data_IF_883152377921
#
_entry.id   IF_883152377921
#
_cell.length_a   1.000
_cell.length_b   1.000
_cell.length_c   1.000
_cell.angle_alpha   90.00
_cell.angle_beta   90.00
_cell.angle_gamma   90.00
#
_symmetry.space_group_name_H-M   'P 1'
#
loop_
_entity.id
_entity.type
_entity.pdbx_description
1 polymer ?
#
# COMPACT_ATOMS: atom_id res chain seq x y z
N UNK A 1 4.95 22.00 16.67
CA UNK A 1 5.46 20.96 15.86
C UNK A 1 6.01 19.87 16.66
N UNK A 2 7.35 19.97 17.20
CA UNK A 2 8.45 19.18 17.57
C UNK A 2 7.22 18.30 19.06
N UNK A 3 6.46 19.39 19.64
CA UNK A 3 5.96 18.15 20.29
C UNK A 3 4.80 17.29 20.28
N UNK A 4 4.67 17.71 19.08
CA UNK A 4 3.27 16.69 18.42
C UNK A 4 4.20 15.31 17.71
N UNK A 5 4.98 15.96 16.62
CA UNK A 5 6.09 14.75 16.34
C UNK A 5 6.45 13.70 17.53
N UNK A 6 7.39 14.13 18.64
CA UNK A 6 7.37 13.38 19.71
C UNK A 6 6.26 12.53 20.12
N UNK A 7 4.85 12.67 20.19
CA UNK A 7 3.67 12.41 20.97
C UNK A 7 3.03 11.80 20.02
N UNK A 8 2.98 11.48 18.58
CA UNK A 8 2.74 10.65 17.75
C UNK A 8 3.72 9.77 16.89
N UNK A 9 3.07 8.56 16.84
CA UNK A 9 4.03 7.48 15.30
C UNK A 9 2.97 7.16 14.64
N UNK A 10 3.75 7.69 13.39
CA UNK A 10 3.43 6.90 12.42
C UNK A 10 4.53 5.91 11.45
N UNK A 11 3.46 4.58 11.16
CA UNK A 11 3.87 3.59 11.03
C UNK A 11 5.18 2.95 12.32
N UNK A 12 4.67 3.17 13.20
CA UNK A 12 5.45 2.82 14.61
C UNK A 12 6.59 3.86 14.81
N UNK A 13 6.86 4.84 13.80
CA UNK A 13 8.27 5.60 14.47
C UNK A 13 7.72 6.91 14.55
N UNK A 14 8.75 7.66 15.31
CA UNK A 14 8.53 9.76 15.27
C UNK A 14 8.37 10.35 13.96
N UNK A 15 8.07 11.10 13.69
CA UNK A 15 7.90 12.16 12.70
C UNK A 15 9.22 12.47 12.90
N UNK A 16 10.33 12.37 11.26
CA UNK A 16 11.34 13.84 11.86
C UNK A 16 11.08 14.66 11.27
N UNK A 17 11.45 15.86 11.39
CA UNK A 17 11.08 17.29 11.17
C UNK A 17 12.07 18.07 10.44
N UNK A 18 11.66 18.43 9.24
CA UNK A 18 12.87 18.99 8.02
C UNK A 18 11.92 20.18 7.56
N UNK A 19 12.64 21.34 7.62
CA UNK A 19 12.39 23.01 7.23
C UNK A 19 13.24 23.32 6.52
N UNK A 20 13.16 23.37 4.96
CA UNK A 20 13.75 23.50 3.97
C UNK A 20 13.28 25.39 3.61
N UNK A 21 13.89 26.25 3.65
CA UNK A 21 14.20 27.62 3.12
C UNK A 21 15.20 28.20 2.33
N UNK A 22 14.91 28.03 0.98
CA UNK A 22 15.55 28.13 -0.01
C UNK A 22 16.13 29.72 0.08
N UNK A 23 15.44 30.83 0.11
CA UNK A 23 15.44 32.19 0.43
C UNK A 23 16.28 32.80 1.55
N UNK A 24 16.91 32.05 2.50
CA UNK A 24 17.50 32.79 3.65
C UNK A 24 18.84 31.61 3.55
N UNK A 25 20.21 32.87 3.24
CA UNK A 25 21.11 32.53 3.21
C UNK A 25 21.65 32.40 5.13
N UNK A 26 22.98 31.95 5.19
CA UNK A 26 23.17 31.89 6.56
C UNK A 26 24.70 32.87 6.67
N UNK A 27 24.68 33.21 7.88
CA UNK A 27 25.56 34.43 7.85
C UNK A 27 25.27 35.70 7.48
N UNK A 28 23.96 36.15 7.05
CA UNK A 28 24.06 37.16 6.23
C UNK A 28 22.91 38.38 7.28
N UNK A 29 22.41 37.51 8.14
CA UNK A 29 21.77 38.17 9.65
C UNK A 29 22.27 37.59 10.72
N UNK A 30 22.53 38.01 12.02
CA UNK A 30 22.90 37.08 13.07
C UNK A 30 21.73 37.30 13.84
N UNK A 31 20.69 37.57 13.92
CA UNK A 31 19.45 37.67 14.68
C UNK A 31 18.59 36.02 13.68
N UNK A 32 18.96 35.86 12.43
CA UNK A 32 18.62 35.02 11.84
C UNK A 32 19.34 33.40 11.59
N UNK A 33 20.33 33.74 11.89
CA UNK A 33 21.29 32.26 12.30
C UNK A 33 21.21 32.34 13.79
N UNK A 34 20.97 33.16 14.85
CA UNK A 34 20.38 32.39 16.38
C UNK A 34 19.10 32.21 16.25
N UNK A 35 18.61 32.01 15.00
CA UNK A 35 16.66 31.30 14.85
C UNK A 35 17.51 30.38 14.39
N UNK A 36 18.02 29.96 13.66
CA UNK A 36 18.15 28.85 12.77
C UNK A 36 19.22 27.87 13.74
N UNK A 37 20.03 28.32 14.63
CA UNK A 37 20.24 27.60 15.94
C UNK A 37 19.42 26.89 16.75
N UNK A 38 18.44 27.87 17.13
CA UNK A 38 17.25 27.89 18.27
C UNK A 38 16.62 26.31 17.60
N UNK A 39 16.18 26.47 15.91
CA UNK A 39 15.66 25.64 15.93
C UNK A 39 16.21 23.84 15.59
N UNK A 40 17.29 24.03 14.91
CA UNK A 40 18.63 23.27 15.20
C UNK A 40 18.63 22.65 16.47
N UNK A 41 18.78 23.05 17.54
CA UNK A 41 18.33 22.64 18.99
C UNK A 41 17.25 21.55 19.50
N UNK A 42 15.79 22.37 18.69
CA UNK A 42 15.08 21.04 18.96
C UNK A 42 15.18 19.91 17.96
N UNK A 43 16.18 19.48 17.26
CA UNK A 43 16.34 18.23 16.23
C UNK A 43 15.17 18.82 15.29
N UNK A 44 15.50 19.81 14.88
CA UNK A 44 14.55 19.53 13.41
C UNK A 44 16.08 20.14 12.60
N UNK A 45 16.27 19.51 11.29
CA UNK A 45 16.85 19.38 10.33
C UNK A 45 16.48 20.90 9.18
N UNK A 46 17.40 21.85 9.46
CA UNK A 46 17.22 22.87 8.93
C UNK A 46 18.11 23.28 7.93
N UNK A 47 17.65 23.62 6.69
CA UNK A 47 18.25 23.51 5.29
C UNK A 47 18.29 24.94 4.63
N UNK A 48 18.97 25.89 4.39
CA UNK A 48 18.97 26.80 3.91
C UNK A 48 19.53 26.98 2.82
N UNK A 49 19.50 27.85 1.86
CA UNK A 49 20.19 28.86 0.55
C UNK A 49 20.01 28.04 -0.68
N UNK A 50 20.78 28.60 -1.46
CA UNK A 50 20.56 27.08 -2.57
C UNK A 50 21.58 26.44 -2.44
N UNK A 51 22.06 25.65 -1.39
CA UNK A 51 22.55 24.33 -1.16
C UNK A 51 21.01 23.60 -0.10
N UNK A 52 19.90 23.93 0.40
CA UNK A 52 19.10 23.31 0.14
C UNK A 52 18.16 23.09 -1.02
N UNK A 53 18.88 23.42 -1.80
CA UNK A 53 18.14 22.89 -3.43
C UNK A 53 19.22 21.69 -3.68
N UNK A 54 20.33 21.29 -3.03
CA UNK A 54 21.69 21.19 -3.61
C UNK A 54 22.52 20.26 -2.43
N UNK A 55 22.06 19.15 -1.93
CA UNK A 55 22.80 18.37 -1.41
C UNK A 55 23.59 17.42 -2.27
N UNK A 56 25.01 17.21 -1.92
CA UNK A 56 26.40 16.79 -2.68
C UNK A 56 26.39 15.33 -2.60
N UNK A 57 25.63 14.66 -3.37
CA UNK A 57 26.36 13.47 -3.32
C UNK A 57 27.72 13.33 -3.98
N UNK A 58 28.86 13.09 -3.68
CA UNK A 58 30.41 12.79 -3.86
C UNK A 58 30.17 12.24 -5.07
N UNK A 59 30.69 13.04 -6.34
CA UNK A 59 31.28 12.38 -7.50
C UNK A 59 31.59 13.84 -8.44
N UNK A 60 32.76 14.05 -8.69
CA UNK A 60 33.40 15.17 -9.27
C UNK A 60 32.59 14.42 -10.71
N UNK A 61 31.85 15.53 -11.19
CA UNK A 61 31.82 15.82 -12.37
C UNK A 61 30.82 17.27 -13.13
N UNK A 62 31.50 18.12 -13.79
CA UNK A 62 30.96 19.63 -13.97
C UNK A 62 30.32 19.31 -14.99
N UNK A 63 29.46 18.78 -14.79
CA UNK A 63 28.26 19.71 -15.72
C UNK A 63 26.66 19.01 -15.14
N UNK A 64 25.94 20.13 -14.41
CA UNK A 64 24.57 19.72 -14.39
C UNK A 64 23.65 20.80 -12.94
N UNK A 65 23.54 21.56 -13.92
CA UNK A 65 22.88 22.92 -12.20
C UNK A 65 21.42 23.09 -12.19
N UNK A 66 20.19 22.35 -13.05
CA UNK A 66 19.52 22.12 -13.16
C UNK A 66 18.73 20.70 -12.65
N UNK A 67 19.14 19.76 -12.62
CA UNK A 67 18.88 18.52 -12.51
C UNK A 67 18.56 18.19 -11.11
N UNK A 68 19.62 19.18 -10.45
CA UNK A 68 19.78 18.98 -8.57
C UNK A 68 18.56 19.40 -7.76
N UNK A 69 18.06 20.62 -8.32
CA UNK A 69 16.69 21.21 -7.64
C UNK A 69 15.59 20.50 -7.21
N UNK A 70 15.11 19.98 -8.30
CA UNK A 70 14.23 19.53 -8.27
C UNK A 70 13.79 18.26 -7.94
N UNK A 71 14.97 17.25 -7.51
CA UNK A 71 15.00 15.91 -6.34
C UNK A 71 15.17 16.02 -5.25
N UNK A 72 15.59 17.49 -4.94
CA UNK A 72 15.13 17.46 -3.46
C UNK A 72 14.04 18.37 -3.10
N UNK A 73 13.00 18.44 -4.03
CA UNK A 73 11.97 19.30 -3.67
C UNK A 73 11.05 18.11 -3.34
N UNK A 74 10.92 17.13 -4.60
CA UNK A 74 10.60 15.67 -4.42
C UNK A 74 10.35 14.60 -3.32
N UNK A 75 11.19 15.30 -2.02
CA UNK A 75 11.53 14.63 -0.88
C UNK A 75 10.30 15.78 -0.01
N UNK A 76 10.10 16.79 -0.29
CA UNK A 76 8.89 17.73 0.35
C UNK A 76 7.44 17.30 -0.42
N UNK A 77 7.25 16.38 -0.96
CA UNK A 77 6.27 15.44 -1.27
C UNK A 77 5.93 14.32 -0.73
N UNK A 78 4.68 14.08 -0.57
CA UNK A 78 4.76 12.37 -0.10
C UNK A 78 4.93 11.54 -1.30
N UNK A 79 6.01 10.63 -0.92
CA UNK A 79 6.02 9.59 -1.81
C UNK A 79 5.52 8.33 -0.96
N UNK A 80 3.98 8.27 -1.85
CA UNK A 80 3.19 7.30 -0.64
C UNK A 80 3.96 5.82 -0.65
N UNK A 81 4.67 5.63 -2.06
CA UNK A 81 5.40 4.05 -2.38
C UNK A 81 7.07 4.05 -1.75
N UNK A 82 7.50 5.16 -1.48
CA UNK A 82 8.99 5.54 -1.49
C UNK A 82 9.10 3.67 -0.58
N UNK A 83 8.77 3.15 0.63
CA UNK A 83 9.24 2.27 1.46
C UNK A 83 8.43 1.00 0.60
N UNK A 84 8.25 1.24 -0.41
CA UNK A 84 7.22 -0.34 -0.66
C UNK A 84 8.65 -1.34 -1.12
N UNK A 85 8.30 -2.50 -0.85
CA UNK A 85 9.42 -3.97 -1.25
C UNK A 85 8.89 -3.90 -2.22
N UNK A 86 10.12 -4.88 -3.29
CA UNK A 86 10.13 -5.36 -4.89
C UNK A 86 9.10 -5.97 -5.17
N UNK A 87 8.89 -6.85 -3.84
CA UNK A 87 7.76 -7.59 -3.38
C UNK A 87 6.71 -7.37 -2.89
N UNK A 88 5.55 -7.40 -3.50
CA UNK A 88 4.52 -6.88 -2.31
C UNK A 88 3.54 -7.96 -2.09
N UNK A 89 3.46 -8.22 -0.50
CA UNK A 89 1.99 -8.96 -0.42
C UNK A 89 0.92 -8.57 -0.01
N UNK A 90 -0.44 -9.28 -1.17
CA UNK A 90 -1.69 -8.53 -1.66
C UNK A 90 -2.24 -9.16 -0.29
N UNK A 91 -3.08 -8.38 0.00
CA UNK A 91 -4.63 -8.64 0.85
C UNK A 91 -5.87 -8.60 0.24
N UNK A 92 -6.34 -10.02 0.78
CA UNK A 92 -7.39 -9.97 0.31
C UNK A 92 -8.62 -8.89 -0.62
N UNK A 93 -8.64 -8.06 0.34
CA UNK A 93 -9.73 -7.25 0.23
C UNK A 93 -9.13 -5.92 -1.21
N UNK A 94 -7.83 -6.25 -1.42
CA UNK A 94 -7.31 -5.83 -2.69
C UNK A 94 -7.76 -6.48 -3.74
N UNK A 95 -7.48 -7.70 -3.83
CA UNK A 95 -7.13 -8.91 -4.81
C UNK A 95 -9.02 -8.64 -5.08
N UNK A 96 -9.87 -8.39 -4.07
CA UNK A 96 -11.37 -7.81 -4.25
C UNK A 96 -11.89 -6.76 -5.34
N UNK A 97 -10.79 -5.44 -5.28
CA UNK A 97 -10.85 -4.52 -5.90
C UNK A 97 -10.09 -4.69 -7.42
N UNK A 98 -8.85 -5.45 -7.38
CA UNK A 98 -8.39 -5.97 -8.89
C UNK A 98 -8.76 -7.04 -9.37
N UNK A 99 -10.60 -7.04 -9.36
CA UNK A 99 -11.57 -8.37 -10.31
C UNK A 99 -12.78 -7.35 -10.44
N UNK A 100 -13.08 -6.45 -9.36
CA UNK A 100 -14.08 -6.15 -9.27
C UNK A 100 -14.84 -5.02 -10.57
N UNK A 101 -15.97 -5.41 -10.96
CA UNK A 101 -16.47 -4.71 -12.31
C UNK A 101 -16.40 -3.06 -11.38
N UNK A 102 -16.63 -2.57 -10.49
CA UNK A 102 -16.77 -1.33 -10.07
C UNK A 102 -15.51 -0.35 -10.32
N UNK A 103 -14.59 -1.44 -10.27
CA UNK A 103 -13.05 -1.07 -10.41
C UNK A 103 -12.59 -0.48 -11.89
N UNK A 104 -13.21 -1.89 -12.58
CA UNK A 104 -12.97 -1.92 -13.69
C UNK A 104 -13.71 -1.31 -15.01
N UNK A 105 -14.60 -0.29 -14.81
CA UNK A 105 -15.73 -0.22 -15.90
C UNK A 105 -16.05 0.91 -15.50
N UNK A 106 -16.10 1.82 -16.64
CA UNK A 106 -16.83 3.53 -16.13
C UNK A 106 -18.15 3.60 -16.47
N UNK A 107 -19.02 2.70 -16.98
CA UNK A 107 -20.27 2.68 -17.21
C UNK A 107 -20.94 1.59 -17.04
N UNK A 108 -21.06 1.72 -15.43
CA UNK A 108 -22.09 0.70 -14.62
C UNK A 108 -23.29 1.50 -14.55
N UNK A 109 -24.50 1.17 -15.46
CA UNK A 109 -25.75 2.02 -14.47
C UNK A 109 -26.46 1.56 -12.95
N UNK A 110 -26.46 2.45 -12.27
CA UNK A 110 -26.97 1.73 -10.64
C UNK A 110 -28.51 0.94 -10.89
N UNK A 111 -28.71 0.07 -10.59
CA UNK A 111 -29.21 -0.42 -10.17
C UNK A 111 -30.02 -0.82 -8.87
N UNK A 112 -31.50 -0.42 -8.31
CA UNK A 112 -32.19 -0.63 -7.49
C UNK A 112 -32.10 -1.99 -6.75
N UNK A 113 -31.09 -2.86 -7.39
CA UNK A 113 -30.89 -4.32 -7.06
C UNK A 113 -29.66 -4.20 -6.20
N UNK A 114 -28.89 -3.29 -6.32
CA UNK A 114 -27.26 -2.80 -6.55
C UNK A 114 -27.69 -2.39 -4.41
N UNK A 115 -27.16 -3.33 -3.82
CA UNK A 115 -26.74 -2.81 -2.84
C UNK A 115 -26.45 -1.10 -2.56
N UNK A 116 -26.89 -0.37 -1.29
CA UNK A 116 -26.51 0.97 -1.50
C UNK A 116 -25.08 1.41 -1.32
N UNK A 117 -24.03 0.66 -0.16
CA UNK A 117 -22.76 0.85 -0.39
C UNK A 117 -21.93 0.59 -1.86
N UNK A 118 -22.74 -0.06 -2.82
CA UNK A 118 -21.67 -0.30 -4.38
C UNK A 118 -22.44 0.48 -4.72
N UNK A 119 -23.70 1.34 -4.78
CA UNK A 119 -24.18 2.75 -5.83
C UNK A 119 -23.16 3.54 -5.13
N UNK A 120 -23.06 4.18 -4.18
CA UNK A 120 -21.63 4.97 -3.53
C UNK A 120 -20.46 4.48 -4.03
N UNK A 121 -19.96 3.70 -3.96
CA UNK A 121 -18.86 3.06 -4.50
C UNK A 121 -18.61 3.50 -5.95
N UNK A 122 -19.45 3.10 -6.74
CA UNK A 122 -20.17 3.99 -8.43
C UNK A 122 -19.92 5.18 -8.49
N UNK A 123 -20.48 5.96 -7.48
CA UNK A 123 -20.06 7.49 -7.37
C UNK A 123 -18.82 7.88 -7.36
N UNK A 124 -18.23 7.24 -6.38
CA UNK A 124 -17.02 7.79 -6.32
C UNK A 124 -16.11 7.31 -7.18
N UNK A 125 -15.84 6.26 -8.00
CA UNK A 125 -14.82 5.15 -9.13
C UNK A 125 -15.59 6.36 -10.67
N UNK A 126 -16.81 7.15 -9.89
CA UNK A 126 -16.84 8.37 -11.71
C UNK A 126 -15.67 9.42 -11.22
N UNK A 127 -15.91 10.22 -10.16
CA UNK A 127 -14.73 11.02 -9.64
C UNK A 127 -13.44 11.06 -9.49
N UNK A 128 -13.34 9.80 -9.35
CA UNK A 128 -11.73 9.27 -8.63
C UNK A 128 -11.66 7.51 -9.16
N UNK A 129 -11.09 6.99 -10.72
CA UNK A 129 -11.11 5.68 -10.56
C UNK A 129 -9.98 5.51 -9.84
N UNK A 130 -10.24 4.11 -9.02
CA UNK A 130 -9.39 3.42 -7.74
C UNK A 130 -7.94 2.75 -8.58
N UNK A 131 -8.38 1.82 -9.56
CA UNK A 131 -6.71 1.54 -10.34
C UNK A 131 -6.20 2.62 -10.63
N UNK A 132 -6.76 3.20 -11.75
CA UNK A 132 -5.70 4.00 -12.29
C UNK A 132 -4.91 5.66 -11.21
N UNK A 133 -5.83 5.48 -10.36
CA UNK A 133 -5.47 6.99 -9.34
C UNK A 133 -4.75 5.73 -7.98
N UNK A 134 -4.85 4.85 -7.70
CA UNK A 134 -4.12 4.02 -6.33
C UNK A 134 -3.38 2.74 -6.62
N UNK A 135 -4.07 2.15 -7.38
CA UNK A 135 -3.71 0.65 -7.26
C UNK A 135 -2.54 0.34 -8.37
N UNK A 136 -2.51 1.02 -9.50
CA UNK A 136 -1.72 0.88 -10.61
C UNK A 136 -0.12 1.46 -10.44
N UNK A 137 -0.22 3.02 -9.65
CA UNK A 137 0.68 3.49 -9.03
C UNK A 137 1.71 2.77 -7.56
N UNK A 138 0.65 1.89 -7.02
CA UNK A 138 1.32 1.34 -5.54
C UNK A 138 1.71 0.15 -6.47
N UNK A 139 1.37 -0.95 -7.47
CA UNK A 139 1.35 -1.76 -7.92
C UNK A 139 2.40 -2.29 -9.12
N UNK A 140 2.76 -1.37 -10.29
CA UNK A 140 3.66 -1.15 -11.28
C UNK A 140 4.84 -1.08 -11.07
N UNK A 141 5.91 -1.91 -11.47
CA UNK A 141 7.12 -2.65 -11.54
C UNK A 141 7.38 -3.06 -10.13
N UNK A 142 6.31 -3.69 -9.46
CA UNK A 142 6.48 -4.91 -8.27
C UNK A 142 6.13 -5.95 -8.86
N UNK A 143 6.84 -6.99 -7.92
CA UNK A 143 6.24 -8.46 -7.34
C UNK A 143 4.73 -8.62 -7.13
N UNK A 144 3.96 -9.34 -7.45
CA UNK A 144 2.78 -9.13 -6.29
C UNK A 144 2.43 -10.55 -5.90
N UNK A 145 2.42 -11.03 -4.51
CA UNK A 145 2.49 -12.39 -3.79
C UNK A 145 1.11 -12.31 -3.18
N UNK A 146 0.39 -13.24 -2.75
CA UNK A 146 -0.41 -13.34 -1.50
C UNK A 146 -0.61 -14.53 -1.25
N UNK A 147 -1.26 -14.81 0.14
CA UNK A 147 -1.24 -16.05 1.40
C UNK A 147 -2.59 -16.77 0.15
N UNK A 148 -1.98 -18.34 0.37
CA UNK A 148 -2.91 -19.14 -0.06
C UNK A 148 -4.08 -19.15 0.17
N UNK A 149 -4.80 -18.81 1.96
CA UNK A 149 -5.89 -18.75 2.70
C UNK A 149 -6.32 -16.91 2.06
N UNK A 150 -5.80 -16.35 1.66
CA UNK A 150 -6.24 -15.21 1.29
C UNK A 150 -6.71 -15.58 -0.78
N UNK A 151 -6.17 -16.31 -1.30
CA UNK A 151 -6.15 -16.96 -2.83
C UNK A 151 -7.30 -17.36 -2.57
N UNK A 152 -7.43 -18.43 -1.70
CA UNK A 152 -8.82 -19.45 -1.49
C UNK A 152 -10.04 -18.73 -1.25
N UNK A 153 -10.04 -18.01 -0.08
CA UNK A 153 -10.93 -16.91 0.08
C UNK A 153 -11.62 -16.05 -0.55
N UNK A 154 -10.83 -15.53 -1.75
CA UNK A 154 -11.02 -14.59 -2.95
C UNK A 154 -11.49 -15.70 -3.74
N UNK A 155 -11.61 -16.48 -4.33
CA UNK A 155 -12.26 -17.55 -5.14
C UNK A 155 -13.48 -17.99 -4.52
N UNK A 156 -13.15 -18.46 -2.90
CA UNK A 156 -14.87 -18.26 -2.74
C UNK A 156 -15.64 -17.60 -2.79
N UNK A 157 -15.23 -15.93 -2.70
CA UNK A 157 -16.41 -14.82 -2.39
C UNK A 157 -16.28 -14.70 -4.41
N UNK A 158 -15.37 -14.96 -5.45
CA UNK A 158 -15.85 -14.66 -6.51
C UNK A 158 -17.00 -15.71 -7.35
N UNK A 159 -16.26 -17.39 -6.44
CA UNK A 159 -17.47 -17.84 -7.25
C UNK A 159 -19.05 -17.96 -6.48
N UNK A 160 -18.99 -17.55 -5.87
CA UNK A 160 -20.25 -17.29 -4.97
C UNK A 160 -20.88 -16.08 -5.12
N UNK A 161 -20.74 -14.94 -5.42
CA UNK A 161 -21.35 -13.65 -5.54
C UNK A 161 -20.75 -12.77 -6.84
N UNK A 162 -19.47 -13.27 -7.42
CA UNK A 162 -18.80 -12.53 -8.49
C UNK A 162 -19.81 -12.61 -10.15
N UNK A 163 -19.86 -11.56 -10.75
CA UNK A 163 -19.63 -11.86 -12.10
C UNK A 163 -19.14 -12.86 -13.47
N UNK A 164 -19.38 -12.87 -14.40
CA UNK A 164 -19.09 -13.69 -15.46
C UNK A 164 -17.92 -12.74 -15.83
N UNK A 165 -17.39 -11.76 -15.56
CA UNK A 165 -16.27 -10.89 -15.58
C UNK A 165 -15.34 -10.78 -15.03
N UNK A 166 -15.77 -10.84 -13.43
CA UNK A 166 -15.03 -10.51 -12.36
C UNK A 166 -14.52 -12.28 -12.04
N UNK A 167 -15.12 -12.99 -12.46
CA UNK A 167 -14.53 -14.41 -12.53
C UNK A 167 -13.45 -14.91 -13.31
N UNK A 168 -13.42 -14.14 -14.52
CA UNK A 168 -12.54 -14.24 -15.65
C UNK A 168 -11.68 -13.78 -15.47
N UNK A 169 -11.52 -12.45 -14.76
CA UNK A 169 -10.32 -11.49 -14.30
C UNK A 169 -9.63 -12.03 -13.33
N UNK A 170 -10.32 -12.91 -12.02
CA UNK A 170 -9.83 -13.74 -11.72
C UNK A 170 -8.74 -15.05 -11.56
N UNK A 171 -9.34 -15.45 -12.87
CA UNK A 171 -8.71 -16.62 -13.78
C UNK A 171 -7.24 -16.18 -14.09
N UNK A 172 -7.30 -14.81 -14.66
CA UNK A 172 -6.59 -14.17 -15.55
C UNK A 172 -5.17 -13.68 -14.19
N UNK A 173 -5.83 -12.99 -13.18
CA UNK A 173 -4.96 -12.67 -11.83
C UNK A 173 -4.30 -13.80 -11.23
N UNK A 174 -4.62 -15.05 -11.15
CA UNK A 174 -3.88 -15.90 -10.46
C UNK A 174 -3.17 -17.19 -11.57
N UNK A 175 -3.24 -16.53 -13.04
CA UNK A 175 -2.83 -17.60 -13.93
C UNK A 175 -3.56 -18.91 -14.30
N UNK A 176 -4.45 -18.73 -13.64
CA UNK A 176 -5.05 -20.44 -14.00
C UNK A 176 -5.71 -20.65 -15.65
N UNK A 177 -5.54 -19.59 -16.44
CA UNK A 177 -5.38 -20.08 -17.89
C UNK A 177 -4.45 -20.82 -18.06
N UNK A 178 -4.75 -22.00 -18.52
CA UNK A 178 -3.47 -22.81 -19.36
C UNK A 178 -3.00 -21.92 -20.53
N UNK A 179 -1.56 -22.42 -20.41
CA UNK A 179 -0.66 -21.05 -21.70
C UNK A 179 -1.37 -21.41 -22.96
N UNK A 180 -1.65 -22.77 -23.46
CA UNK A 180 -1.91 -23.50 -24.88
C UNK A 180 -3.44 -22.84 -24.65
N UNK A 181 -4.09 -22.31 -24.17
CA UNK A 181 -5.32 -21.63 -24.58
C UNK A 181 -5.38 -20.19 -24.59
N UNK A 182 -4.30 -19.29 -24.52
CA UNK A 182 -4.28 -18.30 -24.46
C UNK A 182 -3.69 -17.48 -26.19
N UNK A 183 -3.52 -18.92 -26.91
CA UNK A 183 -3.28 -18.49 -28.11
C UNK A 183 -1.55 -17.74 -28.13
N UNK A 184 -1.91 -16.27 -29.23
CA UNK A 184 -0.18 -15.64 -28.94
C UNK A 184 -0.61 -14.38 -28.07
N UNK A 185 -1.79 -13.77 -27.16
CA UNK A 185 -1.76 -13.00 -26.30
C UNK A 185 -1.49 -12.73 -25.10
N UNK A 186 -0.82 -11.81 -25.26
CA UNK A 186 -0.06 -11.64 -23.24
C UNK A 186 -1.09 -11.84 -22.20
N UNK A 187 -0.63 -11.59 -21.23
CA UNK A 187 -1.93 -11.49 -20.09
C UNK A 187 -2.23 -11.05 -19.56
N UNK A 188 -1.61 -9.26 -20.03
CA UNK A 188 -2.18 -7.83 -20.01
C UNK A 188 -2.49 -8.09 -20.90
N UNK A 189 -2.71 -8.42 -22.41
CA UNK A 189 -3.63 -8.05 -23.17
C UNK A 189 -5.12 -8.21 -22.98
N UNK A 190 -5.16 -9.72 -22.26
CA UNK A 190 -6.63 -10.41 -21.85
C UNK A 190 -7.24 -9.57 -20.51
N UNK A 191 -6.52 -9.10 -19.92
CA UNK A 191 -6.67 -8.27 -18.82
C UNK A 191 -7.30 -7.00 -19.23
N UNK A 192 -6.90 -6.54 -20.04
CA UNK A 192 -7.19 -5.31 -20.94
C UNK A 192 -8.44 -5.48 -21.54
N UNK A 193 -8.73 -6.63 -22.04
CA UNK A 193 -9.98 -6.90 -22.65
C UNK A 193 -11.12 -6.77 -21.86
N UNK A 194 -10.82 -6.73 -20.65
CA UNK A 194 -11.79 -6.50 -19.48
C UNK A 194 -11.73 -5.52 -18.81
N UNK A 195 -11.17 -4.52 -19.16
CA UNK A 195 -11.11 -3.23 -18.21
C UNK A 195 -11.71 -1.73 -19.30
N UNK A 196 -12.10 -1.24 -19.06
CA UNK A 196 -12.50 0.21 -19.71
C UNK A 196 -11.27 1.50 -19.32
N UNK A 197 -10.30 1.10 -18.27
CA UNK A 197 -9.53 1.61 -18.12
C UNK A 197 -7.49 0.99 -18.71
N UNK A 198 -6.64 1.85 -18.79
CA UNK A 198 -5.70 1.28 -19.17
C UNK A 198 -4.75 0.56 -18.04
N UNK A 199 -4.55 -0.72 -18.88
CA UNK A 199 -3.80 -1.37 -17.80
C UNK A 199 -1.90 -1.11 -17.95
N UNK A 200 -1.34 -1.23 -16.80
CA UNK A 200 0.16 -0.73 -16.74
C UNK A 200 0.57 -2.14 -17.69
N UNK A 201 2.02 -1.81 -18.42
CA UNK A 201 2.53 -2.62 -19.17
C UNK A 201 3.57 -3.53 -18.13
N UNK A 202 4.38 -2.62 -17.27
CA UNK A 202 4.52 -3.60 -16.25
C UNK A 202 4.04 -3.60 -15.17
N UNK A 203 2.64 -4.48 -14.99
CA UNK A 203 2.00 -4.69 -13.90
C UNK A 203 2.21 -6.33 -14.17
N UNK A 204 2.92 -6.77 -12.60
CA UNK A 204 3.14 -8.15 -12.74
C UNK A 204 2.21 -9.32 -12.39
N UNK A 205 1.47 -9.57 -13.63
CA UNK A 205 0.63 -10.50 -12.93
C UNK A 205 0.96 -11.81 -14.01
N UNK A 206 0.80 -12.89 -13.71
CA UNK A 206 0.04 -13.43 -12.44
C UNK A 206 0.15 -13.40 -11.15
N UNK A 207 -0.41 -13.01 -9.84
CA UNK A 207 -0.20 -13.02 -8.63
C UNK A 207 0.34 -14.15 -7.85
N UNK A 208 1.31 -14.54 -7.60
CA UNK A 208 1.88 -16.06 -6.85
C UNK A 208 1.00 -16.09 -5.55
N UNK A 209 0.96 -16.93 -5.48
CA UNK A 209 0.43 -17.72 -4.34
C UNK A 209 1.44 -18.69 -3.41
N UNK A 210 1.56 -17.79 -2.07
CA UNK A 210 2.58 -18.73 -1.14
C UNK A 210 2.10 -19.27 -0.54
N UNK A 211 2.43 -19.97 0.31
CA UNK A 211 1.95 -21.07 1.37
C UNK A 211 2.78 -20.24 2.49
N UNK A 212 1.87 -19.78 3.59
CA UNK A 212 2.42 -18.58 4.55
C UNK A 212 2.00 -19.40 5.86
N UNK A 213 1.52 -20.30 6.27
CA UNK A 213 1.30 -20.99 7.58
C UNK A 213 2.50 -21.62 7.88
N UNK A 214 3.21 -22.29 7.05
CA UNK A 214 4.82 -23.09 7.23
C UNK A 214 5.89 -21.41 7.73
N UNK A 215 5.64 -20.79 7.01
CA UNK A 215 6.84 -19.58 7.28
C UNK A 215 6.40 -18.48 8.53
N UNK A 216 5.49 -18.71 8.61
CA UNK A 216 4.90 -17.92 10.29
C UNK A 216 5.15 -18.76 11.18
N UNK A 217 5.22 -20.10 11.33
CA UNK A 217 4.87 -21.22 11.87
C UNK A 217 6.47 -21.33 12.28
N UNK A 218 7.61 -21.38 11.73
CA UNK A 218 8.59 -21.13 11.35
C UNK A 218 9.71 -19.93 12.27
N UNK A 219 9.23 -19.01 11.82
CA UNK A 219 9.36 -17.82 12.24
C UNK A 219 9.02 -17.40 13.68
N UNK A 220 8.01 -17.63 13.95
CA UNK A 220 7.67 -18.01 15.59
C UNK A 220 8.42 -18.90 16.15
N UNK A 221 9.16 -19.95 15.89
CA UNK A 221 10.02 -20.70 16.39
C UNK A 221 11.46 -20.69 16.94
N UNK A 222 11.64 -19.94 15.72
CA UNK A 222 13.11 -18.89 16.06
C UNK A 222 12.64 -18.01 16.44
N UNK A 223 11.80 -17.16 16.78
CA UNK A 223 11.92 -15.76 17.70
C UNK A 223 12.11 -14.57 17.19
N UNK A 224 11.47 -14.68 15.63
CA UNK A 224 11.76 -13.85 14.54
C UNK A 224 11.02 -12.44 15.06
N UNK A 225 9.51 -12.70 16.01
CA UNK A 225 8.71 -11.83 15.64
C UNK A 225 9.25 -11.36 17.21
N UNK A 226 8.37 -9.84 17.32
CA UNK A 226 8.89 -9.17 18.68
C UNK A 226 7.35 -9.98 19.86
N UNK A 227 7.77 -10.48 21.14
CA UNK A 227 6.60 -10.85 22.03
C UNK A 227 5.36 -10.42 22.22
N UNK A 228 5.22 -9.09 21.84
CA UNK A 228 3.81 -8.55 21.52
C UNK A 228 2.80 -9.10 19.75
N UNK A 229 3.92 -10.10 19.22
CA UNK A 229 3.08 -10.69 17.71
C UNK A 229 2.17 -11.40 18.63
N UNK A 230 1.75 -12.36 19.88
CA UNK A 230 0.72 -13.04 20.15
C UNK A 230 -0.66 -12.29 20.73
N UNK A 231 -0.25 -11.10 21.03
CA UNK A 231 -1.64 -10.29 21.62
C UNK A 231 -2.41 -10.18 19.87
N UNK A 232 -1.59 -9.81 19.20
CA UNK A 232 -2.17 -9.51 17.87
C UNK A 232 -2.78 -10.57 17.15
N UNK A 233 -2.25 -11.97 17.38
CA UNK A 233 -2.68 -13.14 16.50
C UNK A 233 -3.96 -13.68 17.43
N UNK A 234 -4.49 -13.43 18.23
CA UNK A 234 -5.47 -13.76 19.24
C UNK A 234 -6.84 -12.50 18.92
N UNK A 235 -6.18 -11.74 18.04
CA UNK A 235 -7.87 -10.90 17.57
C UNK A 235 -7.82 -10.43 16.13
N UNK A 236 -7.31 -11.67 15.58
CA UNK A 236 -6.87 -11.52 13.78
C UNK A 236 -7.84 -12.64 13.35
N UNK A 237 -8.55 -12.50 12.62
CA UNK A 237 -9.19 -14.04 11.68
C UNK A 237 -8.65 -14.85 10.65
N UNK A 238 -8.39 -16.14 10.62
CA UNK A 238 -7.07 -17.12 9.89
C UNK A 238 -6.78 -16.18 8.86
N UNK A 239 -7.84 -15.51 8.11
CA UNK A 239 -6.82 -14.77 6.94
C UNK A 239 -6.28 -13.36 6.61
N UNK A 240 -6.73 -12.66 8.03
CA UNK A 240 -5.69 -11.08 8.07
C UNK A 240 -4.40 -11.74 9.14
N UNK A 241 -4.82 -13.23 10.12
CA UNK A 241 -3.34 -13.57 10.58
C UNK A 241 -2.26 -14.12 9.34
N UNK A 242 -2.91 -15.05 8.47
CA UNK A 242 -2.19 -15.58 7.09
C UNK A 242 -1.28 -14.14 6.69
N UNK A 243 -1.99 -13.23 5.74
CA UNK A 243 -1.78 -11.77 4.95
C UNK A 243 -0.35 -11.13 5.99
N UNK A 244 -1.18 -10.69 7.49
CA UNK A 244 -0.40 -9.77 8.29
C UNK A 244 1.34 -10.42 8.46
N UNK A 245 1.03 -11.52 9.43
CA UNK A 245 2.09 -12.33 9.50
C UNK A 245 3.17 -12.70 8.55
N UNK A 246 2.68 -12.91 7.34
CA UNK A 246 3.46 -13.36 6.94
C UNK A 246 4.15 -12.54 5.85
N UNK A 247 3.49 -11.12 5.76
CA UNK A 247 4.23 -9.52 5.57
C UNK A 247 5.31 -9.37 6.82
N UNK A 248 4.79 -9.19 7.94
CA UNK A 248 5.66 -9.46 9.03
C UNK A 248 7.08 -10.00 8.94
N UNK A 249 6.84 -11.54 9.30
CA UNK A 249 7.78 -12.29 9.12
C UNK A 249 8.77 -12.24 7.73
N UNK A 250 8.60 -11.59 6.65
CA UNK A 250 8.90 -11.75 5.68
C UNK A 250 9.70 -10.44 5.20
N UNK A 251 9.12 -9.21 6.31
CA UNK A 251 9.65 -7.91 6.13
C UNK A 251 9.21 -7.46 4.76
N UNK A 252 8.13 -8.13 4.13
CA UNK A 252 7.51 -8.19 2.76
C UNK A 252 6.46 -6.23 3.50
N UNK A 253 6.52 -5.63 2.55
CA UNK A 253 5.20 -4.50 2.20
C UNK A 253 3.98 -5.35 2.15
N UNK A 254 2.84 -5.12 2.88
CA UNK A 254 1.58 -5.43 2.59
C UNK A 254 0.74 -4.32 2.66
N UNK A 255 -0.01 -4.89 1.25
CA UNK A 255 -1.01 -4.11 0.65
C UNK A 255 -2.50 -3.88 0.89
N UNK A 256 -2.97 -3.39 1.53
CA UNK A 256 -4.68 -3.75 2.05
C UNK A 256 -5.76 -2.34 2.13
N UNK A 257 -6.89 -2.78 2.23
CA UNK A 257 -7.97 -1.60 2.08
C UNK A 257 -8.67 -1.72 3.61
N UNK A 258 -7.88 -2.88 4.06
CA UNK A 258 -8.78 -3.27 5.57
C UNK A 258 -8.20 -2.33 6.77
N UNK A 259 -8.64 -1.02 6.43
CA UNK A 259 -8.19 -0.29 7.87
C UNK A 259 -8.84 -0.15 9.28
N UNK A 260 -9.30 -0.72 9.25
CA UNK A 260 -9.84 -1.74 10.80
C UNK A 260 -8.83 -2.53 11.29
N UNK A 261 -8.55 -3.43 10.75
CA UNK A 261 -7.14 -4.30 11.01
C UNK A 261 -6.08 -4.01 11.02
N UNK A 262 -5.55 -3.09 9.96
CA UNK A 262 -4.49 -1.95 10.67
C UNK A 262 -4.60 -1.71 11.58
N UNK A 263 -5.34 -0.61 11.95
CA UNK A 263 -5.49 0.15 12.98
C UNK A 263 -5.30 -0.81 14.42
N UNK A 264 -6.03 -2.27 14.48
CA UNK A 264 -6.23 -2.82 15.32
C UNK A 264 -4.35 -3.38 16.04
N UNK A 265 -4.05 -3.94 14.30
CA UNK A 265 -3.02 -3.88 14.80
C UNK A 265 -1.85 -2.98 15.40
N UNK A 266 -1.34 -1.91 15.14
CA UNK A 266 -1.10 -0.59 14.91
C UNK A 266 -1.44 -0.34 16.94
N UNK A 267 -2.44 -0.31 16.94
CA UNK A 267 -2.67 -0.02 18.43
C UNK A 267 -2.36 -1.21 19.71
N UNK A 268 -2.80 -2.34 19.01
CA UNK A 268 -2.47 -3.38 20.22
C UNK A 268 -0.34 -3.16 20.15
N UNK A 269 0.05 -2.64 19.50
CA UNK A 269 1.32 -3.13 19.17
C UNK A 269 1.90 -1.48 20.32
N UNK A 270 1.32 -0.19 19.99
CA UNK A 270 1.55 1.14 20.66
C UNK A 270 1.23 0.65 22.25
N UNK A 271 -0.14 -0.07 22.50
CA UNK A 271 -0.29 -0.46 24.14
C UNK A 271 0.23 -1.40 24.63
N UNK A 272 1.64 -2.27 24.03
CA UNK A 272 2.26 -2.98 24.73
C UNK A 272 3.67 -2.89 24.24
N UNK A 273 3.95 -1.65 24.10
CA UNK A 273 4.92 -0.85 23.74
C UNK A 273 5.93 -0.92 24.98
N UNK A 274 5.57 -0.99 25.93
CA UNK A 274 6.13 -0.68 27.18
C UNK A 274 7.49 -0.26 27.55
N UNK A 275 8.07 1.27 26.63
CA UNK A 275 9.15 1.77 26.57
C UNK A 275 10.10 1.30 25.47
N UNK A 276 9.50 0.04 24.52
CA UNK A 276 10.61 -0.55 23.41
C UNK A 276 10.25 0.60 22.49
N UNK A 277 11.06 1.56 22.05
CA UNK A 277 11.48 2.74 21.12
C UNK A 277 11.37 2.15 19.92
N UNK A 278 12.34 1.16 19.46
CA UNK A 278 12.18 0.27 18.30
C UNK A 278 11.53 -0.74 18.00
N UNK A 279 10.32 -1.08 19.05
CA UNK A 279 9.56 -1.93 18.46
C UNK A 279 8.81 -1.52 16.88
N UNK A 280 8.47 -2.31 16.74
CA UNK A 280 7.55 -2.04 15.04
C UNK A 280 6.68 -3.13 14.92
N UNK A 281 5.69 -3.30 13.92
CA UNK A 281 4.71 -4.05 13.44
C UNK A 281 5.10 -4.03 11.98
N UNK A 282 4.07 -5.05 11.06
CA UNK A 282 4.30 -5.34 10.10
C UNK A 282 4.10 -3.76 9.09
N UNK A 283 4.98 -3.82 8.11
CA UNK A 283 4.83 -2.45 7.10
C UNK A 283 3.60 -2.58 6.22
N UNK A 284 2.59 -1.55 6.61
CA UNK A 284 1.31 -2.06 5.85
C UNK A 284 1.20 0.03 5.25
N UNK A 285 0.32 -0.82 3.82
CA UNK A 285 0.27 0.45 2.93
C UNK A 285 -1.38 0.48 3.13
N UNK A 286 -1.92 1.03 3.60
CA UNK A 286 -3.63 1.01 3.37
C UNK A 286 -3.99 2.30 2.44
N UNK A 287 -4.73 1.48 1.37
CA UNK A 287 -5.81 2.20 0.25
C UNK A 287 -6.49 2.58 1.41
N UNK A 288 -7.26 3.33 0.50
CA UNK A 288 -8.83 4.20 1.84
C UNK A 288 -9.55 3.41 1.26
N UNK A 289 -9.72 3.19 0.48
CA UNK A 289 -10.85 2.54 -0.73
C UNK A 289 -11.19 1.55 -1.20
N UNK A 290 -11.95 0.81 -0.32
CA UNK A 290 -12.15 -0.75 -1.00
C UNK A 290 -13.64 -0.80 -1.98
N UNK A 291 -13.41 -2.37 -2.59
CA UNK A 291 -14.24 -2.25 -3.33
C UNK A 291 -15.01 -3.69 -3.47
N UNK A 292 -16.49 -3.46 -3.68
CA UNK A 292 -17.17 -4.60 -2.94
C UNK A 292 -17.25 -5.08 -4.92
N UNK A 293 -17.97 -6.62 -5.21
CA UNK A 293 -18.11 -7.45 -6.46
C UNK A 293 -19.69 -6.89 -6.65
N UNK A 294 -19.66 -6.42 -7.96
CA UNK A 294 -21.06 -6.45 -8.38
C UNK A 294 -22.01 -7.28 -8.59
N UNK A 295 -22.00 -8.90 -8.26
CA UNK A 295 -22.23 -10.12 -9.13
C UNK A 295 -23.63 -10.29 -7.52
N UNK A 296 -25.00 -10.95 -8.08
CA UNK A 296 -26.23 -10.61 -7.33
C UNK A 296 -25.97 -11.37 -5.95
N UNK A 297 -26.56 -10.43 -5.03
CA UNK A 297 -27.12 -11.50 -3.99
C UNK A 297 -27.74 -12.57 -4.16
N UNK A 298 -27.59 -13.62 -4.09
CA UNK A 298 -28.59 -14.71 -4.11
C UNK A 298 -29.23 -14.51 -2.88
N UNK A 299 -30.52 -14.30 -3.31
CA UNK A 299 -32.27 -13.84 -2.15
C UNK A 299 -31.63 -14.55 -0.65
N UNK A 300 -31.27 -13.14 -0.25
CA UNK A 300 -31.88 -13.38 1.42
C UNK A 300 -33.14 -13.27 1.57
N UNK A 301 -33.81 -14.49 1.42
CA UNK A 301 -35.23 -14.72 2.04
C UNK A 301 -35.50 -13.96 3.03
N UNK A 302 -36.34 -12.70 2.90
CA UNK A 302 -36.84 -12.14 4.10
C UNK A 302 -37.83 -13.17 4.77
#
# INVERSE_FOLDING_TARGET
MRKAANRTRVRYRHPRLRLVIPKIEEGESREIDDLLKALRHYDITVECGEGALSSRVGGNDDDATSATAEGHLHHLLPTPFKSFTSTLNVDCTLLLALVSDVSHFKNIEPSPEYHRAIIRQLEFERERPLLATELWPAMEGHNLVCTDEATRRMREIVNTIGTDTEKRRTEILFGDTPSESRGTKSVIQEFQELSDYEIPPQLTIPVKTVKAKSLIDSAIEQGKLPPVFQKVAEVLSNINHSVFFYGWVTGMTTISSNRTVVKQIETIIEQHRNGDEDLEGPQVWVCDTARSLIGKEKGRKS
#
